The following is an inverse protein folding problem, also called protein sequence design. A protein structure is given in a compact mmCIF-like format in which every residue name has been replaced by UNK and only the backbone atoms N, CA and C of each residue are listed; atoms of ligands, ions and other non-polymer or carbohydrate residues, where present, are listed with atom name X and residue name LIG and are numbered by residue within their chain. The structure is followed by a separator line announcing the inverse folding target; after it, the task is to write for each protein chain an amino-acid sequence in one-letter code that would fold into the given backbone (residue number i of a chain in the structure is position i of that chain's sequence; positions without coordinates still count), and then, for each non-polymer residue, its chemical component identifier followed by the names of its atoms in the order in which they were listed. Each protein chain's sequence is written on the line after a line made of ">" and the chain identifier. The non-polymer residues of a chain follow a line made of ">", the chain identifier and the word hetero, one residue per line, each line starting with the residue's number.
data_IF_001772530731
#
_entry.id   IF_001772530731
#
_cell.length_a   1.000
_cell.length_b   1.000
_cell.length_c   1.000
_cell.angle_alpha   90.00
_cell.angle_beta   90.00
_cell.angle_gamma   90.00
#
_symmetry.space_group_name_H-M   'P 1'
#
loop_
_entity.id
_entity.type
_entity.pdbx_description
1 polymer ?
#
# COMPACT_ATOMS: atom_id res chain seq x y z
N UNK A 1 -17.39 -9.87 -22.43
CA UNK A 1 -16.06 -10.44 -23.58
C UNK A 1 -15.24 -11.77 -22.87
N UNK A 2 -15.25 -12.36 -23.61
CA UNK A 2 -14.02 -13.84 -23.65
C UNK A 2 -13.29 -13.37 -23.60
N UNK A 3 -12.22 -12.26 -22.29
CA UNK A 3 -10.85 -12.55 -23.05
C UNK A 3 -10.21 -14.17 -22.90
N UNK A 4 -9.35 -14.61 -23.48
CA UNK A 4 -8.67 -15.85 -23.58
C UNK A 4 -6.71 -15.67 -23.32
N UNK A 5 -6.79 -16.09 -22.36
CA UNK A 5 -5.11 -16.20 -21.77
C UNK A 5 -4.57 -17.20 -22.54
N UNK A 6 -3.34 -16.34 -22.81
CA UNK A 6 -2.26 -16.82 -23.93
C UNK A 6 -1.26 -17.27 -23.31
N UNK A 7 -0.50 -17.93 -23.38
CA UNK A 7 1.20 -17.96 -22.88
C UNK A 7 1.96 -16.95 -22.95
N UNK A 8 2.17 -16.32 -21.80
CA UNK A 8 3.19 -14.84 -22.06
C UNK A 8 4.31 -15.14 -20.96
N UNK A 9 5.29 -15.11 -21.77
CA UNK A 9 6.75 -15.03 -20.60
C UNK A 9 7.04 -13.21 -20.05
N UNK A 10 7.20 -13.44 -19.02
CA UNK A 10 7.72 -12.52 -18.20
C UNK A 10 6.37 -11.42 -18.21
N UNK A 11 5.18 -11.95 -17.91
CA UNK A 11 4.14 -10.85 -18.09
C UNK A 11 4.03 -10.05 -16.75
N UNK A 12 4.87 -9.86 -15.38
CA UNK A 12 5.21 -9.01 -14.73
C UNK A 12 5.85 -8.55 -14.96
N UNK A 13 6.43 -8.21 -15.83
CA UNK A 13 8.01 -7.02 -16.06
C UNK A 13 7.10 -5.77 -16.53
N UNK A 14 6.92 -4.83 -15.88
CA UNK A 14 6.33 -3.71 -16.63
C UNK A 14 7.66 -2.75 -17.76
N UNK A 15 6.80 -1.89 -18.39
CA UNK A 15 7.69 -1.21 -19.67
C UNK A 15 9.03 -0.92 -19.24
N UNK A 16 10.05 -1.29 -19.67
CA UNK A 16 11.48 -1.28 -19.46
C UNK A 16 11.89 0.19 -20.61
N UNK A 17 12.19 1.25 -20.07
CA UNK A 17 12.49 1.75 -20.91
C UNK A 17 14.51 1.30 -21.75
N UNK A 18 14.99 1.82 -22.51
CA UNK A 18 16.14 1.15 -23.43
C UNK A 18 17.37 1.57 -22.29
N UNK A 19 17.33 2.54 -21.18
CA UNK A 19 18.41 2.81 -20.17
C UNK A 19 18.15 1.91 -18.94
N UNK A 20 17.06 1.49 -18.79
CA UNK A 20 16.72 0.78 -17.17
C UNK A 20 17.79 -0.48 -17.07
N UNK A 21 18.16 -1.16 -16.35
CA UNK A 21 18.53 -2.18 -16.25
C UNK A 21 18.03 -3.12 -14.61
N UNK A 22 17.24 -4.24 -15.84
CA UNK A 22 16.57 -5.06 -14.60
C UNK A 22 17.50 -6.44 -14.30
N UNK A 23 17.37 -5.61 -12.82
CA UNK A 23 17.88 -7.03 -11.91
C UNK A 23 17.04 -8.30 -11.60
N UNK A 24 17.47 -9.69 -11.75
CA UNK A 24 16.77 -10.85 -11.84
C UNK A 24 17.47 -11.13 -10.68
N UNK A 25 16.30 -12.05 -9.92
CA UNK A 25 16.95 -12.48 -8.81
C UNK A 25 16.21 -13.98 -9.00
N UNK A 26 16.35 -15.02 -7.45
CA UNK A 26 15.47 -16.39 -7.89
C UNK A 26 14.09 -16.34 -7.81
N UNK A 27 13.48 -15.28 -7.52
CA UNK A 27 12.05 -15.06 -7.29
C UNK A 27 11.80 -14.08 -7.43
N UNK A 28 11.81 -13.10 -7.99
CA UNK A 28 11.67 -12.01 -8.19
C UNK A 28 12.42 -10.65 -9.16
N UNK A 29 12.73 -9.92 -9.98
CA UNK A 29 12.94 -8.73 -10.75
C UNK A 29 12.83 -7.60 -9.74
N UNK A 30 13.70 -6.58 -10.28
CA UNK A 30 13.53 -5.21 -9.66
C UNK A 30 14.20 -3.90 -10.88
N UNK A 31 13.18 -3.19 -10.77
CA UNK A 31 14.36 -1.63 -11.59
C UNK A 31 14.68 -0.76 -9.97
N UNK A 32 16.48 -1.01 -9.93
CA UNK A 32 16.78 -0.18 -8.76
C UNK A 32 16.74 1.58 -9.09
N UNK A 33 16.70 2.12 -8.29
CA UNK A 33 16.65 3.50 -8.09
C UNK A 33 17.38 4.11 -7.38
N UNK A 34 18.73 4.42 -7.66
CA UNK A 34 20.00 5.34 -7.08
C UNK A 34 19.54 6.67 -6.10
N UNK A 35 19.01 7.37 -6.70
CA UNK A 35 18.40 8.51 -6.18
C UNK A 35 17.61 8.55 -4.75
N UNK A 36 16.77 7.43 -5.06
CA UNK A 36 16.18 6.94 -3.67
C UNK A 36 16.86 5.89 -3.17
N UNK A 37 17.52 5.29 -3.48
CA UNK A 37 18.24 4.07 -2.67
C UNK A 37 17.48 2.74 -2.02
N UNK A 38 16.83 2.72 -3.61
CA UNK A 38 15.29 1.30 -3.00
C UNK A 38 14.91 0.94 -5.07
N UNK A 39 14.48 -0.05 -4.62
CA UNK A 39 13.41 0.07 -6.46
C UNK A 39 12.20 0.51 -6.54
N UNK A 40 12.16 0.96 -7.06
CA UNK A 40 11.09 1.37 -8.56
C UNK A 40 9.76 0.80 -8.23
N UNK A 41 10.27 -0.23 -8.34
CA UNK A 41 9.22 -1.73 -8.46
C UNK A 41 9.96 -3.07 -8.30
N UNK A 42 8.66 -3.42 -7.85
CA UNK A 42 9.66 -5.30 -7.65
C UNK A 42 8.49 -6.14 -8.34
N UNK A 43 8.49 -7.24 -9.25
CA UNK A 43 8.03 -7.97 -9.64
C UNK A 43 8.21 -9.35 -9.85
N UNK A 44 6.67 -10.19 -9.92
CA UNK A 44 7.54 -11.69 -9.32
C UNK A 44 5.98 -12.15 -9.59
N UNK A 45 6.14 -13.55 -10.22
CA UNK A 45 5.03 -14.15 -10.18
C UNK A 45 4.73 -15.09 -8.95
N UNK A 46 3.76 -15.55 -8.32
CA UNK A 46 3.72 -16.58 -7.65
C UNK A 46 2.72 -17.52 -8.09
N UNK A 47 3.02 -18.73 -7.71
CA UNK A 47 2.05 -19.74 -7.91
C UNK A 47 1.85 -20.22 -6.62
N UNK A 48 0.51 -21.05 -6.74
CA UNK A 48 -0.01 -22.20 -5.94
C UNK A 48 1.04 -22.75 -4.94
N UNK A 49 2.01 -23.20 -5.56
CA UNK A 49 2.66 -24.14 -5.03
C UNK A 49 3.86 -23.70 -4.01
N UNK A 50 4.09 -22.08 -5.22
CA UNK A 50 5.09 -21.35 -3.99
C UNK A 50 4.73 -20.89 -3.09
N UNK A 51 3.69 -20.76 -2.71
CA UNK A 51 3.06 -20.62 -1.43
C UNK A 51 3.49 -21.85 -0.50
N UNK A 52 3.64 -22.66 -1.00
CA UNK A 52 4.32 -23.70 0.17
C UNK A 52 5.75 -23.29 0.77
N UNK A 53 5.52 -22.79 2.34
CA UNK A 53 6.77 -22.25 2.56
C UNK A 53 7.49 -23.67 3.19
N UNK A 54 8.39 -23.92 2.74
CA UNK A 54 10.00 -25.12 2.74
C UNK A 54 11.22 -24.28 3.56
N UNK A 55 11.32 -23.27 3.13
CA UNK A 55 12.40 -22.39 4.38
C UNK A 55 12.06 -21.33 4.78
N UNK A 56 12.71 -21.44 6.16
CA UNK A 56 12.41 -20.76 7.48
C UNK A 56 13.41 -19.03 7.14
N UNK A 57 12.39 -18.03 7.66
CA UNK A 57 13.34 -17.00 7.07
C UNK A 57 14.54 -16.25 7.71
N UNK A 58 15.31 -16.13 6.90
CA UNK A 58 17.05 -15.91 7.51
C UNK A 58 17.24 -14.47 8.54
N UNK A 59 16.18 -14.13 8.11
CA UNK A 59 16.18 -12.38 9.09
C UNK A 59 18.10 -11.51 8.50
N UNK A 60 18.95 -12.39 7.92
CA UNK A 60 20.03 -12.15 7.27
C UNK A 60 20.12 -10.59 6.38
N UNK A 61 19.86 -9.25 6.95
CA UNK A 61 19.79 -8.57 5.55
C UNK A 61 20.82 -8.30 5.35
N UNK A 62 21.28 -8.05 4.10
CA UNK A 62 22.87 -7.32 3.22
C UNK A 62 22.49 -6.68 2.16
N UNK A 63 23.31 -6.37 1.77
CA UNK A 63 23.52 -5.21 0.04
C UNK A 63 23.28 -6.74 -0.71
N UNK A 64 22.40 -5.65 -1.86
CA UNK A 64 22.31 -6.54 -2.96
C UNK A 64 24.12 -6.41 -3.87
N UNK A 65 24.31 -7.84 -4.14
CA UNK A 65 25.81 -8.03 -4.83
C UNK A 65 25.45 -7.37 -6.63
N UNK A 66 23.94 -7.33 -6.70
CA UNK A 66 24.09 -7.50 -8.55
C UNK A 66 23.61 -5.84 -8.61
N UNK A 67 23.63 -4.93 -7.44
CA UNK A 67 23.37 -3.32 -7.43
C UNK A 67 25.09 -2.99 -7.32
N UNK A 68 25.35 -2.57 -8.34
CA UNK A 68 26.91 -2.51 -8.45
C UNK A 68 27.36 -1.11 -7.75
N UNK A 69 26.81 -0.15 -7.50
CA UNK A 69 26.98 0.95 -6.75
C UNK A 69 26.70 1.12 -5.34
N UNK A 70 25.89 -0.07 -5.08
CA UNK A 70 25.95 -0.24 -3.42
C UNK A 70 24.46 -0.25 -3.54
N UNK A 71 23.87 -0.49 -2.02
CA UNK A 71 21.95 -0.66 -1.80
C UNK A 71 22.52 0.16 -0.32
N UNK A 72 21.61 0.95 0.25
CA UNK A 72 21.14 1.16 1.77
C UNK A 72 21.68 -0.03 2.61
N UNK A 73 22.29 -0.20 4.15
CA UNK A 73 22.43 -0.96 4.90
C UNK A 73 21.65 -0.92 6.12
N UNK A 74 21.69 -1.59 7.17
CA UNK A 74 21.48 -2.00 8.59
C UNK A 74 21.14 -0.52 9.06
N UNK A 75 22.91 0.63 9.24
CA UNK A 75 22.85 1.77 9.72
C UNK A 75 21.79 2.60 9.36
N UNK A 76 21.41 2.48 7.91
CA UNK A 76 19.98 3.44 7.51
C UNK A 76 18.93 3.55 8.37
N UNK A 77 18.77 2.47 8.55
CA UNK A 77 17.47 1.69 9.25
C UNK A 77 17.43 2.36 10.88
N UNK A 78 18.69 1.75 11.31
CA UNK A 78 19.02 1.97 12.48
C UNK A 78 18.61 3.17 13.24
N UNK A 79 16.93 2.82 14.19
CA UNK A 79 17.34 4.35 15.16
C UNK A 79 16.20 5.08 14.11
N UNK A 80 15.97 4.47 12.72
CA UNK A 80 15.73 5.55 12.13
C UNK A 80 13.89 6.04 12.54
N UNK A 81 13.09 5.13 13.16
CA UNK A 81 11.62 4.76 13.64
C UNK A 81 10.95 3.92 12.27
N UNK A 82 11.68 3.40 11.29
CA UNK A 82 10.81 3.04 9.97
C UNK A 82 11.80 1.35 10.12
N UNK A 83 10.85 -0.11 9.81
CA UNK A 83 10.79 -0.54 9.61
C UNK A 83 11.85 -1.14 8.21
N UNK A 84 12.64 -2.13 8.15
CA UNK A 84 12.92 -2.65 6.73
C UNK A 84 12.07 -3.75 6.36
N UNK A 85 10.92 -2.69 5.54
CA UNK A 85 9.72 -3.32 4.85
C UNK A 85 9.99 -4.12 3.87
N UNK A 86 9.90 -5.28 3.25
CA UNK A 86 9.76 -6.11 2.72
C UNK A 86 8.93 -5.12 0.84
N UNK A 87 9.44 -5.67 0.03
CA UNK A 87 8.61 -5.61 -1.55
C UNK A 87 8.09 -6.28 -1.38
N UNK A 88 8.84 -7.40 -2.00
CA UNK A 88 8.55 -8.80 -2.38
C UNK A 88 9.25 -9.42 -0.93
N UNK A 89 7.50 -10.36 -0.24
CA UNK A 89 7.49 -10.59 0.69
C UNK A 89 8.16 -11.90 0.77
N UNK A 90 9.06 -12.07 2.14
CA UNK A 90 10.15 -12.95 2.40
C UNK A 90 9.14 -14.29 2.52
N UNK A 91 7.67 -14.24 2.97
CA UNK A 91 6.84 -15.65 3.13
C UNK A 91 6.15 -16.17 1.60
N UNK A 92 6.05 -15.52 0.66
CA UNK A 92 6.27 -15.65 -0.83
C UNK A 92 7.55 -16.19 -1.46
N UNK A 93 8.41 -16.14 -1.02
CA UNK A 93 9.65 -16.41 -1.15
C UNK A 93 10.65 -17.33 -0.56
N UNK A 94 9.51 -18.28 0.34
CA UNK A 94 9.77 -19.44 1.31
C UNK A 94 9.77 -21.15 0.43
N UNK A 95 9.18 -20.55 -0.88
CA UNK A 95 10.10 -22.30 -1.40
C UNK A 95 10.95 -22.50 -1.80
N UNK A 96 11.97 -21.48 -1.84
CA UNK A 96 12.82 -21.70 -2.22
C UNK A 96 14.40 -21.15 -1.07
N UNK A 97 15.15 -21.84 -0.69
CA UNK A 97 16.64 -21.75 -0.04
C UNK A 97 17.42 -19.95 -0.11
N UNK A 98 17.07 -20.01 -1.57
CA UNK A 98 17.93 -19.16 -2.61
C UNK A 98 17.23 -17.51 -2.61
N UNK A 99 15.41 -17.96 -2.71
CA UNK A 99 14.78 -16.92 -3.17
C UNK A 99 14.61 -16.20 -1.53
N UNK A 100 14.68 -16.84 -0.38
CA UNK A 100 14.22 -16.47 1.01
C UNK A 100 15.51 -15.34 0.96
N UNK A 101 17.22 -15.96 0.85
CA UNK A 101 18.00 -15.50 1.39
C UNK A 101 17.65 -14.09 0.52
N UNK A 102 17.88 -13.86 -0.48
CA UNK A 102 17.59 -12.89 -1.59
C UNK A 102 16.36 -12.26 -1.25
N UNK A 103 15.65 -12.29 -0.69
CA UNK A 103 14.66 -11.52 -0.15
C UNK A 103 14.89 -10.79 0.76
N UNK A 104 16.01 -11.01 1.45
CA UNK A 104 16.70 -10.21 2.23
C UNK A 104 17.41 -8.90 1.76
N UNK A 105 18.15 -9.03 0.50
CA UNK A 105 18.92 -7.63 0.17
C UNK A 105 18.29 -6.50 0.26
N UNK A 106 18.77 -5.50 0.13
CA UNK A 106 18.44 -4.11 0.80
C UNK A 106 17.81 -3.57 -0.54
N UNK A 107 17.69 -4.03 -1.38
CA UNK A 107 17.25 -3.84 -2.82
C UNK A 107 15.40 -4.12 -2.86
N UNK A 108 15.64 -5.23 -1.98
CA UNK A 108 14.01 -5.21 -1.66
C UNK A 108 13.40 -4.80 -0.68
N UNK A 109 14.04 -3.59 0.24
CA UNK A 109 13.85 -3.00 0.98
C UNK A 109 13.29 -1.55 1.12
N UNK A 110 12.33 -1.65 1.87
CA UNK A 110 11.74 0.44 2.03
C UNK A 110 11.56 0.63 3.63
N UNK A 111 11.47 2.12 3.57
CA UNK A 111 11.40 2.25 4.50
C UNK A 111 9.96 2.56 5.20
N UNK A 112 9.10 1.42 5.83
CA UNK A 112 8.06 1.62 6.05
C UNK A 112 7.54 1.54 7.70
N UNK A 113 6.45 2.58 7.74
CA UNK A 113 6.58 2.51 9.54
C UNK A 113 5.76 1.44 9.80
N UNK A 114 6.30 0.94 11.39
CA UNK A 114 6.23 -0.22 11.91
C UNK A 114 4.55 -0.66 11.96
N UNK A 115 3.60 0.09 12.28
CA UNK A 115 2.15 -0.02 12.26
C UNK A 115 1.60 -0.11 10.74
N UNK A 116 2.26 0.10 9.72
CA UNK A 116 1.64 -0.18 8.03
C UNK A 116 2.23 -1.45 7.66
N UNK A 117 3.58 -1.59 8.05
CA UNK A 117 4.32 -2.68 7.68
C UNK A 117 4.17 -4.41 8.55
N UNK A 118 3.90 -4.44 9.96
CA UNK A 118 3.19 -5.13 10.64
C UNK A 118 1.47 -5.36 10.65
N UNK A 119 0.97 -4.16 10.26
CA UNK A 119 -0.70 -3.71 10.07
C UNK A 119 -1.21 -4.04 8.67
N UNK A 120 -1.55 -3.32 8.27
CA UNK A 120 -2.19 -3.16 6.66
C UNK A 120 -1.82 -4.18 5.59
N UNK A 121 -0.49 -3.80 5.31
CA UNK A 121 0.24 -3.74 4.22
C UNK A 121 0.93 -5.59 4.48
N UNK A 122 0.73 -6.09 5.84
CA UNK A 122 0.88 -7.47 6.10
C UNK A 122 -0.24 -8.26 5.79
N UNK A 123 -1.66 -7.79 6.18
CA UNK A 123 -3.17 -8.17 5.34
C UNK A 123 -3.29 -8.20 4.09
N UNK A 124 -2.43 -7.29 3.26
CA UNK A 124 -2.30 -7.36 1.74
C UNK A 124 -1.59 -8.53 1.23
N UNK A 125 -0.27 -8.64 1.94
CA UNK A 125 0.56 -9.78 1.51
C UNK A 125 -0.12 -11.20 1.95
N UNK A 126 -0.71 -11.53 3.05
CA UNK A 126 -1.42 -12.80 3.22
C UNK A 126 -2.46 -12.80 2.26
N UNK A 127 -3.43 -11.82 1.91
CA UNK A 127 -4.51 -11.73 1.13
C UNK A 127 -4.03 -11.97 -0.40
N UNK A 128 -2.84 -11.62 -0.87
CA UNK A 128 -2.41 -11.98 -2.39
C UNK A 128 -1.83 -13.40 -2.49
N UNK A 129 -1.51 -14.36 -1.35
CA UNK A 129 -1.40 -15.37 -1.10
C UNK A 129 -2.60 -15.97 -1.66
N UNK A 130 -3.25 -15.57 -0.96
CA UNK A 130 -4.57 -16.06 -0.69
C UNK A 130 -5.19 -16.49 -2.60
N UNK A 131 -5.29 -15.36 -2.92
CA UNK A 131 -5.27 -15.25 -4.51
C UNK A 131 -4.27 -16.59 -5.70
N UNK A 132 -3.32 -16.18 -4.97
CA UNK A 132 -2.12 -17.17 -5.61
C UNK A 132 -2.77 -18.44 -5.68
N UNK A 133 -3.54 -18.95 -4.41
CA UNK A 133 -3.95 -20.30 -3.83
C UNK A 133 -4.84 -20.41 -4.24
N UNK A 134 -5.95 -19.42 -5.06
CA UNK A 134 -7.41 -19.73 -5.73
C UNK A 134 -7.46 -19.52 -7.21
N UNK A 135 -6.53 -19.11 -7.52
CA UNK A 135 -6.41 -18.97 -9.03
C UNK A 135 -5.26 -19.76 -9.93
N UNK A 136 -4.56 -20.70 -8.60
CA UNK A 136 -2.97 -21.18 -9.48
C UNK A 136 -1.95 -20.19 -9.77
N UNK A 137 -2.48 -18.80 -10.09
CA UNK A 137 -0.86 -18.50 -10.45
C UNK A 137 -1.65 -16.75 -10.80
N UNK A 138 -0.97 -15.54 -10.13
CA UNK A 138 -1.04 -14.50 -10.11
C UNK A 138 0.27 -14.08 -10.18
N UNK A 139 0.36 -12.54 -11.04
CA UNK A 139 1.67 -11.74 -11.51
C UNK A 139 1.37 -10.57 -10.76
N UNK A 140 2.14 -10.24 -9.59
CA UNK A 140 2.68 -9.08 -8.42
C UNK A 140 3.53 -7.68 -8.89
N UNK A 141 3.15 -6.68 -9.28
CA UNK A 141 3.92 -5.35 -9.29
C UNK A 141 3.74 -4.78 -8.04
N UNK A 142 4.90 -4.55 -7.42
CA UNK A 142 4.38 -3.27 -6.13
C UNK A 142 5.96 -2.78 -5.99
N UNK A 143 5.43 -1.49 -5.15
CA UNK A 143 6.66 -0.90 -4.88
C UNK A 143 6.47 0.59 -4.38
N UNK A 144 7.19 1.58 -4.13
CA UNK A 144 7.03 2.84 -3.16
C UNK A 144 6.90 3.72 -4.49
N UNK A 145 5.84 4.89 -4.15
CA UNK A 145 5.69 6.07 -4.73
C UNK A 145 6.67 7.16 -4.62
N UNK A 146 7.45 6.85 -5.45
CA UNK A 146 8.71 7.81 -5.63
C UNK A 146 8.54 9.37 -6.25
N UNK A 147 9.01 10.64 -5.87
CA UNK A 147 9.19 11.99 -6.09
C UNK A 147 9.89 12.57 -5.23
N UNK A 148 10.68 13.40 -6.28
CA UNK A 148 11.85 14.41 -5.64
C UNK A 148 11.36 15.24 -3.95
N UNK A 149 10.15 15.03 -3.67
CA UNK A 149 10.00 15.99 -2.49
C UNK A 149 10.00 14.97 -0.93
N UNK A 150 10.51 13.79 -1.53
CA UNK A 150 10.48 12.92 -0.18
C UNK A 150 11.51 12.58 0.69
N UNK A 151 11.66 12.87 2.07
CA UNK A 151 12.39 12.79 3.47
C UNK A 151 13.15 11.48 3.06
N UNK A 152 14.65 11.60 3.73
CA UNK A 152 15.29 10.12 4.14
C UNK A 152 15.56 10.27 4.92
N UNK A 153 15.95 8.78 5.08
CA UNK A 153 16.52 7.92 6.45
C UNK A 153 18.24 7.83 6.23
N UNK A 154 19.23 7.84 7.14
CA UNK A 154 20.62 7.28 7.02
C UNK A 154 21.29 8.07 6.08
N UNK A 155 22.42 7.48 5.90
CA UNK A 155 23.60 8.28 5.43
C UNK A 155 23.37 8.33 4.33
N UNK A 156 23.10 6.65 3.34
CA UNK A 156 22.77 6.37 2.34
C UNK A 156 21.49 7.52 1.41
N UNK A 157 20.75 8.33 2.42
CA UNK A 157 19.47 9.09 1.87
C UNK A 157 18.41 8.10 1.77
N UNK A 158 18.66 7.06 1.78
CA UNK A 158 17.11 6.21 1.51
C UNK A 158 15.94 7.01 1.83
N UNK A 159 14.78 7.18 0.45
CA UNK A 159 13.59 7.76 0.87
C UNK A 159 12.68 7.13 1.11
N UNK A 160 11.97 7.91 1.83
CA UNK A 160 10.59 7.57 3.38
C UNK A 160 9.82 7.93 2.29
N UNK A 161 8.74 7.12 1.02
CA UNK A 161 7.74 7.50 0.93
C UNK A 161 6.68 7.49 1.46
N UNK A 162 5.46 8.06 0.93
CA UNK A 162 4.10 8.39 1.82
C UNK A 162 3.07 7.69 1.41
N UNK A 163 3.32 6.71 0.02
CA UNK A 163 2.66 5.46 -0.34
C UNK A 163 3.01 4.45 -1.15
N UNK A 164 2.58 3.26 -0.67
CA UNK A 164 2.96 1.87 -1.41
C UNK A 164 1.96 1.47 -1.98
N UNK A 165 2.11 0.97 -3.53
CA UNK A 165 1.46 0.01 -3.85
C UNK A 165 1.55 -0.89 -4.30
N UNK A 166 0.78 -2.23 -4.66
CA UNK A 166 0.94 -3.00 -5.26
C UNK A 166 -0.15 -3.61 -6.84
N UNK A 167 0.47 -3.99 -7.30
CA UNK A 167 -0.86 -4.36 -8.49
C UNK A 167 -1.19 -5.80 -8.53
N UNK A 168 -2.00 -6.28 -8.99
CA UNK A 168 -2.44 -7.88 -9.08
C UNK A 168 -2.82 -8.16 -10.08
N UNK A 169 -2.36 -9.27 -11.05
CA UNK A 169 -3.14 -9.81 -12.34
C UNK A 169 -3.31 -11.02 -12.49
N UNK A 170 -4.56 -11.12 -11.87
CA UNK A 170 -5.27 -12.91 -12.70
C UNK A 170 -5.20 -12.98 -13.94
N UNK A 171 -4.52 -13.79 -14.27
CA UNK A 171 -3.96 -13.99 -15.98
C UNK A 171 -5.10 -15.55 -16.52
N UNK A 172 -5.50 -16.15 -15.62
CA UNK A 172 -6.14 -17.18 -15.53
C UNK A 172 -7.52 -17.37 -16.42
N UNK A 173 -7.56 -18.53 -16.69
CA UNK A 173 -9.66 -18.55 -17.64
C UNK A 173 -10.13 -19.36 -16.18
N UNK A 174 -11.41 -19.26 -15.82
CA UNK A 174 -12.31 -18.49 -16.86
C UNK A 174 -12.91 -16.79 -16.31
N UNK A 175 -11.84 -16.39 -15.41
CA UNK A 175 -11.77 -14.71 -15.20
C UNK A 175 -10.82 -14.29 -15.28
N UNK A 176 -10.13 -14.04 -16.09
CA UNK A 176 -8.88 -12.71 -15.83
C UNK A 176 -9.58 -11.36 -15.69
N UNK A 177 -8.45 -10.83 -14.70
CA UNK A 177 -9.16 -10.02 -13.96
C UNK A 177 -7.86 -9.39 -13.10
N UNK A 178 -7.61 -7.75 -13.13
CA UNK A 178 -6.77 -7.21 -12.90
C UNK A 178 -7.00 -6.06 -11.15
N UNK A 179 -6.13 -6.12 -10.39
CA UNK A 179 -6.66 -5.29 -8.94
C UNK A 179 -5.28 -4.06 -8.90
N UNK A 180 -5.31 -2.81 -8.35
CA UNK A 180 -4.60 -2.32 -7.74
C UNK A 180 -4.73 -1.78 -6.33
N UNK A 181 -3.53 -1.61 -5.67
CA UNK A 181 -3.67 -0.80 -4.11
C UNK A 181 -2.95 0.07 -4.18
N UNK A 182 -2.92 1.42 -3.77
CA UNK A 182 -2.51 2.39 -2.67
C UNK A 182 -2.84 2.89 -2.09
N UNK A 183 -1.68 2.30 -0.87
CA UNK A 183 -1.66 2.73 0.45
C UNK A 183 -0.59 3.30 1.12
N UNK A 184 -1.53 4.49 2.39
CA UNK A 184 -0.31 5.36 2.98
C UNK A 184 0.47 4.73 3.89
N UNK A 185 1.68 4.71 3.81
CA UNK A 185 2.76 4.36 4.75
C UNK A 185 2.49 4.79 6.45
N UNK A 186 1.03 4.38 6.62
CA UNK A 186 1.00 4.62 8.00
C UNK A 186 -0.03 3.56 8.31
N UNK A 187 -0.30 3.31 9.90
CA UNK A 187 -1.45 2.29 10.26
C UNK A 187 -2.93 2.13 9.79
N UNK A 188 -3.33 1.42 9.55
CA UNK A 188 -4.62 1.47 9.12
C UNK A 188 -5.66 0.06 9.79
N UNK A 189 -6.37 -0.04 10.17
CA UNK A 189 -7.52 -1.00 10.92
C UNK A 189 -8.52 -0.94 9.44
N UNK A 190 -8.70 -0.38 8.40
CA UNK A 190 -9.87 -0.25 7.38
C UNK A 190 -9.57 -1.73 6.57
N UNK A 191 -10.69 -1.65 6.19
CA UNK A 191 -11.21 -2.90 4.73
C UNK A 191 -9.95 -2.41 3.99
N UNK A 192 -8.94 -3.65 3.09
CA UNK A 192 -8.50 -3.31 1.92
C UNK A 192 -8.79 -3.24 1.05
N UNK A 193 -10.60 -3.08 1.04
CA UNK A 193 -11.06 -2.72 -0.80
C UNK A 193 -11.47 -1.55 -0.47
N UNK A 194 -10.90 -0.78 0.61
CA UNK A 194 -11.31 0.83 0.59
C UNK A 194 -10.19 1.31 -0.24
N UNK A 195 -8.78 0.55 -0.16
CA UNK A 195 -7.43 1.33 -1.06
C UNK A 195 -7.69 0.49 -2.38
N UNK A 196 -8.55 -0.64 -2.19
CA UNK A 196 -8.49 -1.06 -3.68
C UNK A 196 -8.99 0.47 -5.04
N UNK A 197 -7.82 0.29 -6.30
CA UNK A 197 -7.95 0.90 -7.13
C UNK A 197 -7.99 0.36 -8.79
N UNK A 198 -8.45 0.86 -9.77
CA UNK A 198 -7.65 0.10 -11.33
C UNK A 198 -6.45 0.22 -11.40
N UNK A 199 -6.30 -0.69 -12.53
CA UNK A 199 -4.67 -0.47 -12.38
C UNK A 199 -4.00 0.86 -13.09
N UNK A 200 -5.23 1.22 -14.01
CA UNK A 200 -4.34 3.00 -14.62
C UNK A 200 -4.27 3.61 -13.86
N UNK A 201 -5.21 3.86 -12.41
CA UNK A 201 -4.93 4.71 -11.07
C UNK A 201 -3.55 4.36 -10.80
N UNK A 202 -3.14 3.34 -10.82
CA UNK A 202 -1.87 3.43 -9.72
C UNK A 202 -0.71 3.83 -10.97
N UNK A 203 -0.88 3.69 -12.51
CA UNK A 203 0.01 3.77 -13.23
C UNK A 203 -0.02 5.46 -13.39
N UNK A 204 -1.06 6.37 -13.61
CA UNK A 204 -0.84 7.43 -13.39
C UNK A 204 -0.37 8.17 -12.08
N UNK A 205 -0.25 7.61 -11.23
CA UNK A 205 0.38 8.07 -10.24
C UNK A 205 1.96 7.91 -9.80
N UNK A 206 2.18 6.72 -10.15
CA UNK A 206 3.69 5.72 -10.26
C UNK A 206 4.59 6.33 -11.87
N UNK A 207 3.99 6.62 -12.74
CA UNK A 207 4.08 6.76 -14.17
C UNK A 207 5.09 5.45 -14.77
N UNK A 208 4.40 4.45 -14.01
CA UNK A 208 5.38 3.00 -14.53
C UNK A 208 3.51 2.52 -15.33
N UNK A 209 3.88 1.94 -16.64
CA UNK A 209 3.36 1.13 -17.46
C UNK A 209 3.07 -0.17 -16.82
N UNK A 210 2.00 -0.93 -16.37
CA UNK A 210 2.14 -2.28 -16.01
C UNK A 210 1.65 -3.14 -17.08
N UNK A 211 1.83 -4.92 -16.75
CA UNK A 211 1.79 -5.90 -17.93
C UNK A 211 1.85 -5.37 -19.41
N UNK A 212 2.69 -4.88 -20.09
CA UNK A 212 2.73 -4.28 -21.49
C UNK A 212 2.76 -5.29 -22.69
N UNK A 213 3.17 -6.59 -22.26
CA UNK A 213 2.77 -7.98 -23.00
C UNK A 213 1.56 -8.29 -23.04
N UNK A 214 0.58 -7.64 -22.37
CA UNK A 214 -0.77 -8.24 -23.01
C UNK A 214 -1.15 -7.37 -24.26
N UNK A 215 -1.96 -8.45 -24.82
CA UNK A 215 -3.09 -7.15 -25.95
C UNK A 215 -3.37 -6.32 -25.74
N UNK A 216 -3.03 -4.95 -26.12
CA UNK A 216 -3.67 -3.54 -25.96
C UNK A 216 -5.56 -3.65 -25.73
N UNK A 217 -6.10 -4.26 -26.44
CA UNK A 217 -7.54 -4.35 -26.04
C UNK A 217 -7.47 -4.91 -24.81
N UNK A 218 -6.59 -5.84 -24.39
CA UNK A 218 -6.90 -6.84 -23.15
C UNK A 218 -6.44 -5.88 -22.13
N UNK A 219 -5.21 -5.46 -22.36
CA UNK A 219 -4.68 -4.47 -21.51
C UNK A 219 -5.50 -3.41 -20.99
N UNK A 220 -6.01 -2.49 -21.98
CA UNK A 220 -6.62 -1.58 -21.54
C UNK A 220 -8.34 -2.14 -20.68
N UNK A 221 -8.67 -3.20 -21.03
CA UNK A 221 -10.12 -3.50 -20.27
C UNK A 221 -9.81 -3.99 -18.54
N UNK A 222 -8.77 -4.74 -18.78
CA UNK A 222 -7.99 -5.32 -17.01
C UNK A 222 -7.66 -4.14 -16.55
N UNK A 223 -6.87 -3.21 -16.93
CA UNK A 223 -6.34 -2.20 -16.26
C UNK A 223 -7.04 -1.02 -15.89
N UNK A 224 -8.21 -0.75 -16.48
CA UNK A 224 -9.40 0.38 -16.88
C UNK A 224 -10.64 -0.33 -15.87
N UNK A 225 -10.17 -1.60 -15.47
CA UNK A 225 -11.42 -2.30 -14.79
C UNK A 225 -11.26 -2.30 -13.31
N UNK A 226 -12.42 -2.10 -12.19
CA UNK A 226 -12.45 -2.17 -11.17
C UNK A 226 -13.39 -3.22 -10.67
N UNK A 227 -13.36 -4.73 -10.64
CA UNK A 227 -14.37 -5.46 -10.00
C UNK A 227 -14.17 -6.07 -8.73
N UNK A 228 -13.95 -5.22 -7.60
CA UNK A 228 -14.20 -5.73 -6.25
C UNK A 228 -14.77 -7.31 -6.06
N UNK A 229 -15.91 -7.63 -6.92
CA UNK A 229 -16.71 -8.85 -6.42
C UNK A 229 -15.77 -10.08 -7.00
N UNK A 230 -15.04 -9.87 -7.85
CA UNK A 230 -14.51 -10.63 -8.73
C UNK A 230 -12.76 -11.57 -7.72
N UNK A 231 -13.03 -10.76 -6.57
CA UNK A 231 -12.00 -11.62 -5.81
C UNK A 231 -12.29 -11.38 -4.45
N UNK A 232 -11.84 -12.40 -3.60
CA UNK A 232 -12.15 -13.24 -2.47
C UNK A 232 -10.84 -12.27 -1.55
N UNK A 233 -12.40 -11.65 -0.22
CA UNK A 233 -11.71 -11.11 0.69
C UNK A 233 -11.15 -11.63 2.08
N UNK A 234 -11.49 -12.83 1.63
CA UNK A 234 -11.16 -13.35 3.36
C UNK A 234 -9.74 -13.85 3.90
N UNK A 235 -9.36 -13.58 4.66
CA UNK A 235 -7.64 -14.00 5.62
C UNK A 235 -8.25 -15.63 5.95
N UNK A 236 -7.08 -16.25 5.53
CA UNK A 236 -7.14 -17.46 6.11
C UNK A 236 -7.70 -18.15 7.23
N UNK A 237 -7.43 -16.98 8.31
CA UNK A 237 -7.63 -17.26 9.81
C UNK A 237 -8.93 -16.61 10.29
N UNK A 238 -10.08 -16.98 9.93
CA UNK A 238 -11.05 -16.80 10.73
C UNK A 238 -11.52 -17.86 11.01
N UNK A 239 -11.90 -18.34 11.62
CA UNK A 239 -12.86 -19.83 12.31
C UNK A 239 -13.81 -18.94 12.34
N UNK A 240 -15.43 -19.50 12.54
CA UNK A 240 -16.46 -19.05 12.37
C UNK A 240 -16.95 -17.68 13.60
N UNK A 241 -16.92 -16.84 13.82
CA UNK A 241 -17.46 -15.52 14.39
C UNK A 241 -18.22 -14.64 14.52
N UNK A 242 -19.87 -14.76 14.02
CA UNK A 242 -20.34 -14.01 13.54
C UNK A 242 -20.05 -12.63 13.75
N UNK A 243 -20.00 -12.06 12.27
CA UNK A 243 -20.15 -10.55 12.41
C UNK A 243 -21.11 -10.09 12.82
N UNK A 244 -20.96 -9.22 13.43
CA UNK A 244 -21.33 -7.88 13.98
C UNK A 244 -21.06 -6.67 12.94
N UNK A 245 -21.88 -6.45 11.66
CA UNK A 245 -21.81 -5.46 10.69
C UNK A 245 -21.23 -3.88 12.21
N UNK A 246 -19.95 -3.48 11.47
CA UNK A 246 -19.25 -2.23 11.84
C UNK A 246 -19.64 -1.04 10.80
N UNK A 247 -20.41 -0.39 10.87
CA UNK A 247 -20.74 0.75 9.77
C UNK A 247 -19.32 1.33 9.34
N UNK A 248 -19.14 1.12 7.93
CA UNK A 248 -17.86 1.90 7.09
C UNK A 248 -18.33 3.48 7.37
N UNK A 249 -17.12 3.85 8.11
CA UNK A 249 -17.55 5.61 7.45
C UNK A 249 -17.82 6.09 6.14
N UNK A 250 -18.86 6.67 6.22
CA UNK A 250 -19.44 7.29 5.37
C UNK A 250 -19.02 8.67 4.99
N UNK A 251 -18.15 9.41 4.10
CA UNK A 251 -17.95 10.43 3.67
C UNK A 251 -18.92 11.38 3.24
N UNK A 252 -19.68 12.30 3.03
CA UNK A 252 -20.66 12.98 2.85
C UNK A 252 -19.94 13.07 1.48
N UNK A 253 -20.98 13.31 -0.02
CA UNK A 253 -20.72 13.26 -0.76
C UNK A 253 -19.81 14.81 -2.03
N UNK A 254 -18.90 14.83 -2.60
CA UNK A 254 -18.44 15.97 -2.99
C UNK A 254 -19.27 16.60 -3.94
N UNK A 255 -19.98 16.24 -4.60
CA UNK A 255 -21.06 16.25 -5.82
C UNK A 255 -21.81 17.66 -5.79
N UNK A 256 -22.09 18.40 -6.63
CA UNK A 256 -23.55 19.58 -6.87
C UNK A 256 -24.70 18.89 -7.28
N UNK A 257 -25.60 19.31 -6.63
CA UNK A 257 -27.14 18.75 -7.09
C UNK A 257 -27.30 19.58 -8.67
N UNK A 258 -28.08 19.33 -9.26
CA UNK A 258 -28.84 20.24 -10.46
C UNK A 258 -28.98 21.67 -10.49
N UNK A 259 -29.93 21.65 -8.67
CA UNK A 259 -29.45 23.36 -8.20
C UNK A 259 -28.62 23.72 -7.75
N UNK A 260 -27.44 23.53 -7.72
CA UNK A 260 -26.33 24.20 -7.47
C UNK A 260 -26.05 23.93 -6.02
N UNK A 261 -26.24 23.23 -5.54
CA UNK A 261 -25.99 22.49 -3.82
C UNK A 261 -25.14 21.58 -3.47
N UNK A 262 -24.62 21.58 -2.39
CA UNK A 262 -23.76 20.04 -2.27
C UNK A 262 -24.35 19.26 -2.13
N UNK A 263 -24.10 17.78 -2.59
CA UNK A 263 -25.03 16.67 -2.09
C UNK A 263 -24.91 16.22 -1.00
N UNK A 264 -26.24 15.89 -0.19
CA UNK A 264 -26.26 15.81 0.90
C UNK A 264 -25.88 14.16 0.84
N UNK A 265 -26.08 13.16 0.54
CA UNK A 265 -25.61 12.04 0.28
C UNK A 265 -24.62 11.66 1.16
N UNK A 266 -24.49 10.35 1.84
CA UNK A 266 -23.27 9.82 2.28
C UNK A 266 -22.28 9.38 0.90
N UNK A 267 -21.11 8.48 1.01
CA UNK A 267 -21.10 7.85 0.18
C UNK A 267 -19.59 7.01 1.04
N UNK A 268 -19.29 5.81 0.49
CA UNK A 268 -18.50 5.12 0.94
C UNK A 268 -17.05 4.86 -0.65
N UNK A 269 -17.32 5.49 -1.38
CA UNK A 269 -16.35 5.54 -2.53
C UNK A 269 -15.29 6.54 -2.44
N UNK A 270 -13.97 5.96 -2.67
CA UNK A 270 -12.92 6.70 -2.70
C UNK A 270 -12.58 7.55 -3.06
N UNK A 271 -13.57 8.12 -4.54
CA UNK A 271 -13.84 9.27 -4.95
C UNK A 271 -13.86 10.48 -4.36
N UNK A 272 -14.65 10.19 -2.91
CA UNK A 272 -15.79 11.07 -2.43
C UNK A 272 -17.21 11.45 -3.04
N UNK A 273 -17.43 10.97 -4.21
CA UNK A 273 -19.01 11.21 -5.18
C UNK A 273 -19.96 10.04 -4.91
N UNK A 274 -20.69 10.06 -4.68
CA UNK A 274 -21.70 9.08 -4.50
C UNK A 274 -22.69 8.75 -6.40
N UNK A 275 -22.87 7.86 -6.08
CA UNK A 275 -23.52 6.78 -7.10
C UNK A 275 -24.17 8.00 -8.57
N UNK A 276 -24.81 9.40 -7.82
CA UNK A 276 -25.53 9.98 -8.40
C UNK A 276 -24.26 11.10 -8.92
N UNK A 277 -23.13 11.25 -8.53
CA UNK A 277 -22.39 12.29 -8.41
C UNK A 277 -21.09 11.53 -9.52
N UNK A 278 -21.02 10.60 -10.03
CA UNK A 278 -19.57 9.76 -10.21
C UNK A 278 -19.53 10.59 -12.19
N UNK A 279 -20.43 10.81 -12.63
CA UNK A 279 -20.17 11.70 -14.39
C UNK A 279 -19.49 12.92 -13.53
N UNK A 280 -19.15 13.61 -12.25
CA UNK A 280 -18.68 15.10 -11.97
C UNK A 280 -17.56 14.99 -11.94
N UNK A 281 -17.00 13.85 -11.99
CA UNK A 281 -15.25 13.32 -12.09
C UNK A 281 -14.65 13.80 -13.06
N UNK A 282 -15.03 13.82 -14.20
CA UNK A 282 -14.67 14.37 -15.14
C UNK A 282 -14.64 15.79 -16.06
N UNK A 283 -15.35 16.47 -15.01
CA UNK A 283 -15.64 17.75 -15.65
C UNK A 283 -14.00 18.89 -14.78
N UNK A 284 -13.52 18.20 -13.83
CA UNK A 284 -12.59 19.03 -12.77
C UNK A 284 -11.30 18.76 -13.81
N UNK A 285 -10.83 18.86 -14.68
CA UNK A 285 -9.74 18.85 -15.41
C UNK A 285 -8.97 20.00 -16.37
N UNK A 286 -9.82 20.98 -16.37
CA UNK A 286 -9.63 22.51 -16.53
C UNK A 286 -9.34 23.37 -14.73
N UNK A 287 -8.04 23.31 -14.55
CA UNK A 287 -7.45 24.29 -13.25
C UNK A 287 -7.30 23.82 -12.22
N UNK A 288 -6.48 22.88 -12.44
CA UNK A 288 -5.64 22.38 -11.25
C UNK A 288 -3.83 23.35 -11.67
N UNK A 289 -3.80 24.32 -10.79
CA UNK A 289 -2.95 24.87 -10.51
C UNK A 289 -3.26 25.29 -9.01
N UNK A 290 -3.29 24.42 -8.06
CA UNK A 290 -2.83 24.59 -6.88
C UNK A 290 -2.84 22.97 -6.52
N UNK A 291 -1.61 22.75 -5.65
CA UNK A 291 -1.82 21.74 -4.69
C UNK A 291 -2.84 21.50 -3.32
N UNK A 292 -3.14 20.19 -3.14
CA UNK A 292 -4.20 20.06 -1.81
C UNK A 292 -3.64 20.48 -0.88
N UNK A 293 -2.80 21.56 -0.69
CA UNK A 293 -2.46 21.42 0.95
C UNK A 293 -3.20 20.28 1.70
N UNK A 294 -2.87 19.51 2.22
CA UNK A 294 -3.69 18.64 3.70
C UNK A 294 -2.83 19.33 4.41
N UNK A 295 -3.01 20.59 4.87
CA UNK A 295 -2.55 21.25 6.38
C UNK A 295 -3.69 20.66 6.76
N UNK A 296 -3.10 20.27 8.36
CA UNK A 296 -4.34 19.97 9.37
C UNK A 296 -5.19 21.51 9.42
N UNK A 297 -6.39 21.64 9.53
CA UNK A 297 -7.04 22.37 9.97
C UNK A 297 -6.94 23.09 11.19
N UNK A 298 -5.79 24.04 11.94
CA UNK A 298 -6.04 24.78 12.58
C UNK A 298 -7.51 24.93 13.31
N UNK A 299 -7.82 23.81 13.79
CA UNK A 299 -9.05 23.86 14.62
C UNK A 299 -8.23 24.71 16.02
N UNK A 300 -8.56 26.10 16.01
CA UNK A 300 -8.14 26.97 17.60
C UNK A 300 -8.27 26.56 18.55
N UNK A 301 -6.87 25.78 19.14
CA UNK A 301 -6.81 24.90 19.92
C UNK A 301 -7.24 25.95 20.94
N UNK A 302 -8.10 25.97 21.81
CA UNK A 302 -8.46 26.19 22.87
C UNK A 302 -7.02 25.92 23.96
N UNK A 303 -6.03 26.79 24.24
CA UNK A 303 -5.23 26.24 25.14
C UNK A 303 -6.01 25.65 26.58
N UNK A 304 -5.84 24.37 26.70
CA UNK A 304 -6.46 23.73 28.04
C UNK A 304 -5.32 23.42 28.58
N UNK A 305 -4.68 24.86 29.91
CA UNK A 305 -3.72 24.79 30.74
C UNK A 305 -4.27 23.67 31.58
N UNK A 306 -2.87 22.62 31.88
CA UNK A 306 -3.09 21.41 32.86
C UNK A 306 -2.75 22.29 33.99
N UNK A 307 -3.72 22.28 35.14
CA UNK A 307 -3.53 22.78 36.28
C UNK A 307 -3.40 21.75 37.26
N UNK A 308 -3.17 22.04 38.14
CA UNK A 308 -2.65 20.79 39.37
C UNK A 308 -3.95 20.45 40.01
N UNK A 309 -4.12 19.54 40.39
CA UNK A 309 -5.54 19.16 40.68
C UNK A 309 -5.35 19.91 42.15
N UNK A 310 -6.97 20.65 42.25
CA UNK A 310 -7.41 21.31 43.80
C UNK A 310 -7.92 20.34 44.88
N UNK A 311 -7.78 18.92 44.73
CA UNK A 311 -8.53 17.82 45.57
C UNK A 311 -7.15 17.51 46.75
N UNK A 312 -7.78 17.12 47.41
CA UNK A 312 -7.18 16.16 48.64
C UNK A 312 -7.68 14.67 48.57
N UNK A 313 -6.19 14.23 48.71
CA UNK A 313 -6.20 13.20 49.22
C UNK A 313 -7.07 12.37 50.80
N UNK A 314 -6.84 10.79 50.60
CA UNK A 314 -8.26 10.72 52.12
C UNK A 314 -7.04 11.04 53.52
N UNK A 315 -5.79 10.84 52.43
CA UNK A 315 -4.75 11.41 53.81
C UNK A 315 -4.89 12.85 54.32
N UNK A 316 -5.45 13.29 53.41
CA UNK A 316 -5.30 15.32 53.89
C UNK A 316 -4.56 15.94 53.25
N UNK A 317 -3.93 15.06 52.68
CA UNK A 317 -2.87 16.10 51.53
C UNK A 317 -3.39 16.38 50.14
N UNK A 318 -2.41 17.32 49.59
CA UNK A 318 -3.04 18.05 48.66
C UNK A 318 -2.77 17.02 47.26
N UNK A 319 -3.57 16.82 46.07
CA UNK A 319 -3.21 15.71 45.04
C UNK A 319 -2.61 16.49 44.37
N UNK A 320 -1.12 15.53 43.95
CA UNK A 320 -0.21 15.91 42.82
C UNK A 320 -0.32 15.84 41.76
N UNK A 321 -1.89 14.96 41.40
CA UNK A 321 -1.92 14.79 39.97
C UNK A 321 -2.52 16.28 39.02
N UNK A 322 -2.25 16.23 37.57
CA UNK A 322 -2.47 17.19 36.55
C UNK A 322 -3.92 16.95 36.48
N UNK A 323 -4.89 17.88 35.92
CA UNK A 323 -6.27 17.81 35.13
C UNK A 323 -6.23 18.72 34.20
N UNK A 324 -6.84 18.60 33.39
CA UNK A 324 -7.47 19.39 32.24
C UNK A 324 -8.78 19.93 32.64
N UNK A 325 -9.16 19.25 33.47
CA UNK A 325 -10.67 19.08 34.00
C UNK A 325 -11.50 20.92 34.38
N UNK A 326 -12.34 21.12 33.71
CA UNK A 326 -13.00 22.27 34.03
C UNK A 326 -12.97 22.86 35.57
N UNK A 327 -13.46 22.17 36.32
CA UNK A 327 -13.41 22.42 37.54
C UNK A 327 -12.24 22.27 38.46
N UNK A 328 -11.12 22.07 37.66
CA UNK A 328 -9.70 21.47 38.60
C UNK A 328 -9.66 20.36 39.46
N UNK A 329 -10.37 19.63 39.66
CA UNK A 329 -10.24 18.50 39.86
C UNK A 329 -10.09 17.07 39.00
N UNK A 330 -9.41 16.16 39.44
CA UNK A 330 -9.23 15.00 39.18
C UNK A 330 -10.64 13.88 39.54
N UNK A 331 -10.70 12.66 38.89
CA UNK A 331 -11.28 11.88 38.98
C UNK A 331 -10.57 10.39 38.84
#
# INVERSE_FOLDING_TARGET
>A
YNIKSTTISKLEIPKINHKDIVISHTGYSLLYNETHEQANWIAYDLTKEETNRLFDRTDKFIRDPKVKTGTANNKDYSGSGYDRGHLAPASDMGWSSTAMAESFYYSNMSPQTPSFNRGIWKRLEELVRNWAIENNTIYVVTGPVLNNALTTIGANKVSVTNYFYKVILDYSEPSIKGIGFIIPNTGSSEQLQLYAVTIDNVEKLTGIDFFPSLPDEQENIIEGTLNLKSWTWKSSKTTDNKEKEKATVSVQCNGVTKAGSICKNKTLNISGYCHLHEGQISNSNESIKTTPSYGPKETKAKSSTTVQCSGTTKTGNRCKRMTTGSNGRCY
#
